data_IF_383659141622
#
_entry.id   IF_383659141622
#
_cell.length_a   1.000
_cell.length_b   1.000
_cell.length_c   1.000
_cell.angle_alpha   90.00
_cell.angle_beta   90.00
_cell.angle_gamma   90.00
#
_symmetry.space_group_name_H-M   'P 1'
#
loop_
_entity.id
_entity.type
_entity.pdbx_description
1 polymer ?
#
# COMPACT_ATOMS: atom_id res chain seq x y z
N UNK A 1 -14.72 5.35 -3.49
CA UNK A 1 -13.34 3.81 -4.23
C UNK A 1 -14.49 3.12 -5.08
N UNK A 2 -16.10 3.23 -5.12
CA UNK A 2 -16.95 2.75 -5.92
C UNK A 2 -15.87 2.34 -7.70
N UNK A 3 -15.28 3.22 -8.35
CA UNK A 3 -14.65 3.19 -9.53
C UNK A 3 -13.73 2.00 -9.43
N UNK A 4 -12.83 1.61 -8.19
CA UNK A 4 -11.91 1.30 -8.16
C UNK A 4 -12.66 -0.34 -8.25
N UNK A 5 -13.77 -0.61 -7.18
CA UNK A 5 -13.93 -2.01 -7.22
C UNK A 5 -13.89 -2.90 -8.60
N UNK A 6 -14.89 -1.51 -9.40
CA UNK A 6 -15.33 -2.35 -10.83
C UNK A 6 -14.54 -2.00 -12.13
N UNK A 7 -13.07 -1.71 -11.50
CA UNK A 7 -12.09 -1.84 -12.65
C UNK A 7 -11.77 -2.46 -13.60
N UNK A 8 -11.44 -2.12 -14.72
CA UNK A 8 -11.33 -3.28 -15.59
C UNK A 8 -10.07 -2.65 -16.96
N UNK A 9 -9.04 -1.86 -16.27
CA UNK A 9 -7.46 -1.49 -16.75
C UNK A 9 -6.62 -2.67 -17.21
N UNK A 10 -7.10 -3.63 -16.75
CA UNK A 10 -6.55 -4.80 -17.02
C UNK A 10 -7.19 -5.94 -16.95
N UNK A 11 -6.87 -7.26 -17.00
CA UNK A 11 -7.31 -8.58 -17.44
C UNK A 11 -7.01 -9.09 -15.96
N UNK A 12 -6.10 -8.93 -15.35
CA UNK A 12 -6.25 -9.13 -13.55
C UNK A 12 -7.70 -9.62 -12.87
N UNK A 13 -9.06 -8.27 -13.24
CA UNK A 13 -10.20 -7.72 -12.55
C UNK A 13 -11.00 -9.55 -13.14
N UNK A 14 -10.22 -10.45 -14.12
CA UNK A 14 -11.07 -11.90 -14.45
C UNK A 14 -10.99 -12.65 -13.67
N UNK A 15 -9.94 -12.60 -12.93
CA UNK A 15 -9.38 -13.47 -11.31
C UNK A 15 -9.94 -13.49 -10.43
N UNK A 16 -9.99 -12.14 -10.06
CA UNK A 16 -10.58 -12.10 -8.83
C UNK A 16 -10.86 -10.04 -9.25
N UNK A 17 -11.79 -9.98 -8.66
CA UNK A 17 -11.59 -8.00 -8.10
C UNK A 17 -11.42 -7.29 -7.47
N UNK A 18 -10.96 -6.39 -7.68
CA UNK A 18 -10.10 -5.44 -7.06
C UNK A 18 -10.23 -5.62 -5.17
N UNK A 19 -9.01 -6.08 -4.44
CA UNK A 19 -9.20 -5.83 -2.98
C UNK A 19 -8.78 -4.69 -2.65
N UNK A 20 -9.92 -4.61 -1.66
CA UNK A 20 -9.72 -2.66 -1.04
C UNK A 20 -10.08 -3.23 0.47
N UNK A 21 -9.53 -2.31 1.04
CA UNK A 21 -9.72 -1.63 2.73
C UNK A 21 -11.64 -1.40 2.96
N UNK A 22 -11.81 -1.39 3.72
CA UNK A 22 -12.76 -0.88 4.27
C UNK A 22 -13.07 0.67 5.05
N UNK A 23 -11.95 0.91 5.35
CA UNK A 23 -11.85 2.61 6.25
C UNK A 23 -11.79 3.16 5.09
N UNK A 24 -12.23 4.19 5.25
CA UNK A 24 -12.39 5.90 4.95
C UNK A 24 -11.41 7.02 5.11
N UNK A 25 -11.22 6.65 6.03
CA UNK A 25 -9.99 7.20 6.66
C UNK A 25 -8.41 6.73 7.14
N UNK A 26 -7.57 7.21 6.75
CA UNK A 26 -6.10 7.13 6.66
C UNK A 26 -5.12 8.41 7.46
N UNK A 27 -3.97 8.02 8.56
CA UNK A 27 -3.04 9.08 8.30
C UNK A 27 -1.65 8.28 7.48
N UNK A 28 -1.84 6.62 7.81
CA UNK A 28 -0.93 5.52 7.46
C UNK A 28 -1.30 4.66 6.08
N UNK A 29 -0.79 4.63 5.30
CA UNK A 29 -1.13 3.81 3.75
C UNK A 29 0.07 2.70 3.86
N UNK A 30 -0.58 1.48 4.40
CA UNK A 30 0.33 0.46 3.60
C UNK A 30 0.35 0.22 2.06
N UNK A 31 0.90 -0.05 1.14
CA UNK A 31 1.23 -0.67 0.03
C UNK A 31 2.23 -1.70 -0.05
N UNK A 32 0.82 -3.20 -0.31
CA UNK A 32 2.11 -4.16 -0.23
C UNK A 32 1.96 -4.52 -2.48
N UNK A 33 2.26 -5.13 -2.79
CA UNK A 33 2.63 -5.30 -4.23
C UNK A 33 1.23 -5.94 -4.91
N UNK A 34 0.60 -7.05 -4.49
CA UNK A 34 -0.74 -7.35 -5.50
C UNK A 34 -1.40 -8.12 -4.37
N UNK A 35 -2.67 -8.57 -4.85
CA UNK A 35 -3.80 -8.82 -3.75
C UNK A 35 -3.79 -10.48 -3.76
N UNK A 36 -3.74 -11.10 -3.05
CA UNK A 36 -4.13 -12.54 -2.24
C UNK A 36 -5.52 -12.89 -2.96
N UNK A 37 -5.26 -14.55 -3.44
CA UNK A 37 -6.79 -14.79 -3.21
C UNK A 37 -7.42 -15.06 -2.03
N UNK A 38 -9.04 -14.59 -1.84
CA UNK A 38 -9.90 -14.94 -1.09
C UNK A 38 -11.20 -15.00 -1.31
N UNK A 39 -11.66 -15.66 -0.34
CA UNK A 39 -13.09 -16.29 -0.89
C UNK A 39 -13.96 -15.08 -1.12
N UNK A 40 -14.16 -14.20 -0.39
CA UNK A 40 -14.92 -13.15 -0.96
C UNK A 40 -14.58 -11.60 -0.46
N UNK A 41 -14.16 -10.73 -1.68
CA UNK A 41 -13.61 -9.21 -1.71
C UNK A 41 -14.19 -8.31 -1.36
N UNK A 42 -15.58 -8.42 -1.09
CA UNK A 42 -16.55 -7.67 0.31
C UNK A 42 -16.12 -7.98 1.67
N UNK A 43 -15.82 -9.03 1.91
CA UNK A 43 -15.57 -9.75 3.28
C UNK A 43 -14.08 -9.70 3.66
N UNK A 44 -12.83 -9.70 3.05
CA UNK A 44 -11.66 -9.94 3.05
C UNK A 44 -11.31 -7.94 2.64
N UNK A 45 -9.96 -8.01 3.30
CA UNK A 45 -9.19 -6.76 2.75
C UNK A 45 -7.85 -7.07 2.75
N UNK A 46 -7.13 -6.11 2.26
CA UNK A 46 -5.90 -6.19 1.90
C UNK A 46 -4.68 -6.70 3.13
N UNK A 47 -3.46 -6.98 3.19
CA UNK A 47 -2.85 -7.22 4.25
C UNK A 47 -3.01 -7.54 5.40
N UNK A 48 -4.64 -8.65 5.47
CA UNK A 48 -5.10 -9.42 6.42
C UNK A 48 -4.39 -9.92 7.55
N UNK A 49 -5.06 -10.18 8.94
CA UNK A 49 -4.68 -10.47 10.32
C UNK A 49 -4.22 -11.75 10.12
N UNK A 50 -4.79 -12.37 9.30
CA UNK A 50 -4.83 -14.28 8.53
C UNK A 50 -3.38 -14.44 7.82
N UNK A 51 -2.80 -13.66 7.44
CA UNK A 51 -1.46 -13.57 7.21
C UNK A 51 -0.44 -13.18 7.90
N UNK A 52 1.27 -14.55 7.64
CA UNK A 52 2.07 -13.54 8.47
C UNK A 52 2.16 -11.71 7.99
N UNK A 53 2.09 -11.50 7.39
CA UNK A 53 2.28 -10.20 6.87
C UNK A 53 1.59 -9.49 8.09
N UNK A 54 0.41 -9.73 7.71
CA UNK A 54 -0.73 -9.00 8.30
C UNK A 54 -0.72 -8.59 9.50
N UNK A 55 -0.58 -10.08 10.10
CA UNK A 55 -0.43 -10.03 11.79
C UNK A 55 0.98 -9.15 12.46
N UNK A 56 2.02 -9.05 11.70
CA UNK A 56 3.44 -7.85 11.82
C UNK A 56 2.47 -6.60 11.78
N UNK A 57 1.85 -6.38 10.47
CA UNK A 57 1.37 -4.91 10.68
C UNK A 57 0.51 -4.56 11.90
N UNK A 58 -0.60 -5.54 12.18
CA UNK A 58 -1.48 -5.47 13.08
C UNK A 58 -0.65 -4.99 14.55
N UNK A 59 0.04 -5.53 14.37
CA UNK A 59 1.42 -5.81 16.10
C UNK A 59 2.08 -4.32 15.94
N UNK A 60 2.24 -3.86 14.82
CA UNK A 60 2.46 -1.71 14.87
C UNK A 60 1.39 -1.20 14.70
N UNK A 61 0.60 -2.01 14.54
CA UNK A 61 -0.68 -0.59 13.98
C UNK A 61 -1.60 -0.42 15.66
N UNK A 62 -1.60 -1.92 16.75
CA UNK A 62 -1.88 -1.65 17.98
C UNK A 62 -0.80 -0.78 19.10
N UNK A 63 0.27 -0.09 18.48
CA UNK A 63 0.98 0.97 19.37
C UNK A 63 -0.20 2.07 19.00
N UNK A 64 -0.97 2.32 18.37
CA UNK A 64 -1.28 3.72 18.36
C UNK A 64 -2.13 3.98 18.55
N UNK A 65 -3.47 4.74 19.25
CA UNK A 65 -4.47 4.48 19.80
C UNK A 65 -5.35 5.87 18.59
N UNK A 66 -4.18 6.82 18.01
CA UNK A 66 -4.67 7.96 17.24
C UNK A 66 -4.40 8.33 15.79
N UNK A 67 -4.01 7.00 15.71
CA UNK A 67 -3.79 7.04 14.20
C UNK A 67 -4.15 5.99 13.17
N UNK A 68 -5.06 6.35 11.93
CA UNK A 68 -5.76 5.79 11.46
C UNK A 68 -4.81 5.37 10.14
N UNK A 69 -5.37 3.90 9.84
CA UNK A 69 -4.55 2.94 9.05
C UNK A 69 -5.39 2.65 7.93
N UNK A 70 -4.47 1.96 7.15
CA UNK A 70 -5.55 1.88 5.40
C UNK A 70 -4.19 1.15 4.81
N UNK A 71 -5.09 -0.32 4.41
CA UNK A 71 -4.08 -1.66 4.13
C UNK A 71 -4.35 -1.50 2.48
N UNK A 72 -3.26 -1.47 1.67
CA UNK A 72 -3.52 -1.71 0.26
C UNK A 72 -2.01 -2.59 -0.53
N UNK A 73 -2.13 -2.87 -1.76
CA UNK A 73 -1.65 -3.28 -2.72
C UNK A 73 -1.56 -2.49 -3.64
N UNK A 74 -0.17 -2.44 -4.65
CA UNK A 74 0.04 -1.82 -5.68
C UNK A 74 -1.19 -2.13 -7.00
N UNK A 75 -1.29 -3.52 -6.69
CA UNK A 75 -2.48 -4.15 -7.85
C UNK A 75 -3.51 -4.97 -7.34
N UNK A 76 -4.15 -4.16 -7.50
CA UNK A 76 -5.39 -4.64 -6.39
C UNK A 76 -6.26 -5.94 -7.00
N UNK A 77 -5.60 -6.49 -7.83
CA UNK A 77 -6.38 -7.95 -8.33
C UNK A 77 -5.51 -8.94 -8.15
N UNK A 78 -5.70 -10.23 -8.30
CA UNK A 78 -4.84 -11.35 -7.97
C UNK A 78 -4.27 -11.75 -9.60
N UNK A 79 -2.89 -11.63 -9.45
CA UNK A 79 -2.47 -11.76 -10.82
C UNK A 79 -1.96 -13.88 -10.27
N UNK A 80 -2.47 -14.32 -11.65
CA UNK A 80 -2.51 -15.60 -11.90
C UNK A 80 -1.32 -15.95 -13.27
N UNK A 81 -1.00 -16.88 -12.98
CA UNK A 81 0.11 -17.25 -14.12
C UNK A 81 -1.10 -18.60 -14.98
N UNK A 82 -0.88 -19.05 -15.89
CA UNK A 82 -1.34 -19.48 -17.19
C UNK A 82 -1.44 -21.20 -16.36
N UNK A 83 -1.38 -21.60 -15.01
CA UNK A 83 -1.19 -22.37 -14.39
C UNK A 83 -2.59 -22.19 -13.04
N UNK A 84 -2.67 -21.03 -13.22
CA UNK A 84 -3.63 -20.35 -11.95
C UNK A 84 -2.54 -20.83 -10.78
N UNK A 85 -1.20 -20.20 -10.90
CA UNK A 85 -0.61 -20.40 -9.62
C UNK A 85 -0.66 -19.06 -9.38
N UNK A 86 -0.50 -18.27 -8.32
CA UNK A 86 0.03 -16.79 -7.83
C UNK A 86 1.69 -16.69 -8.63
N UNK A 87 1.26 -15.18 -8.79
CA UNK A 87 2.54 -14.46 -9.65
C UNK A 87 2.76 -13.06 -9.05
N UNK A 88 3.75 -12.76 -9.80
CA UNK A 88 4.44 -11.62 -9.62
C UNK A 88 3.58 -10.66 -10.69
N UNK A 89 3.11 -9.72 -10.51
CA UNK A 89 2.23 -8.71 -11.42
C UNK A 89 3.32 -8.29 -12.44
N UNK A 90 3.41 -7.85 -13.66
CA UNK A 90 3.81 -7.78 -15.25
C UNK A 90 3.81 -6.05 -14.43
N UNK A 91 4.82 -5.39 -15.36
CA UNK A 91 5.01 -4.15 -15.37
C UNK A 91 3.64 -3.39 -16.13
N UNK A 92 3.16 -3.88 -16.92
CA UNK A 92 2.18 -3.35 -17.49
C UNK A 92 0.72 -3.49 -16.30
N UNK A 93 0.52 -4.37 -15.79
CA UNK A 93 -0.53 -4.63 -14.83
C UNK A 93 -0.26 -3.50 -14.04
N UNK A 94 0.98 -3.47 -12.81
CA UNK A 94 1.65 -2.26 -12.50
C UNK A 94 1.01 -1.00 -12.88
N UNK A 95 1.68 -0.67 -14.07
CA UNK A 95 1.37 0.96 -14.85
C UNK A 95 -0.04 0.92 -14.84
N UNK A 96 -0.94 -0.38 -14.96
CA UNK A 96 -2.52 -0.06 -15.33
C UNK A 96 -3.37 0.10 -14.09
N UNK A 97 -2.92 -0.07 -12.94
CA UNK A 97 -3.21 -0.55 -11.70
C UNK A 97 -2.87 0.95 -10.93
N UNK A 98 -1.67 1.84 -10.88
CA UNK A 98 -0.96 2.71 -10.57
C UNK A 98 -2.46 3.68 -10.59
N UNK A 99 -2.60 3.78 -11.14
CA UNK A 99 -4.22 5.03 -11.10
C UNK A 99 -4.82 4.63 -10.16
N UNK A 100 -5.22 3.28 -9.72
CA UNK A 100 -6.00 3.32 -8.24
C UNK A 100 -5.28 3.52 -7.50
N UNK A 101 -4.07 3.16 -7.11
CA UNK A 101 -2.98 3.61 -6.26
C UNK A 101 -2.97 5.36 -5.64
N UNK A 102 -3.60 5.82 -7.08
CA UNK A 102 -3.16 7.30 -6.55
C UNK A 102 -4.45 8.04 -6.63
N UNK A 103 -5.64 7.62 -6.88
CA UNK A 103 -7.25 7.46 -6.60
C UNK A 103 -7.24 7.29 -5.15
N UNK A 104 -6.92 6.03 -4.25
CA UNK A 104 -6.81 5.63 -3.11
C UNK A 104 -5.62 6.89 -1.90
N UNK A 105 -4.74 7.26 -2.25
CA UNK A 105 -4.11 8.57 -2.07
C UNK A 105 -4.82 9.84 -2.27
N UNK A 106 -5.56 9.80 -3.46
CA UNK A 106 -5.98 11.73 -3.76
C UNK A 106 -7.26 11.63 -2.22
N UNK A 107 -7.92 10.22 -2.08
CA UNK A 107 -9.27 9.90 -1.63
C UNK A 107 -9.02 9.90 0.30
N UNK A 108 -7.87 9.31 0.87
CA UNK A 108 -7.76 9.54 1.77
C UNK A 108 -6.72 10.42 2.37
N UNK A 109 -6.02 10.93 1.43
CA UNK A 109 -4.87 12.14 1.61
C UNK A 109 -3.87 11.56 2.81
N UNK A 110 -3.11 10.57 2.47
CA UNK A 110 -2.50 9.71 4.11
C UNK A 110 -1.15 11.12 4.15
N UNK A 111 -0.74 10.83 5.14
CA UNK A 111 0.58 11.50 5.35
C UNK A 111 1.93 10.94 5.54
N UNK A 112 1.52 9.55 5.45
CA UNK A 112 2.63 8.46 4.99
C UNK A 112 1.99 7.25 4.61
N UNK A 113 2.88 6.86 3.40
CA UNK A 113 2.84 5.85 2.49
C UNK A 113 3.99 4.97 2.91
N UNK A 114 3.94 3.48 3.36
CA UNK A 114 4.86 2.57 3.59
C UNK A 114 4.61 1.87 2.15
N UNK A 115 5.69 2.11 1.52
CA UNK A 115 5.65 0.71 0.47
C UNK A 115 7.17 -0.16 0.62
N UNK A 116 6.23 -1.56 0.73
CA UNK A 116 6.41 -2.85 0.90
C UNK A 116 7.25 -3.73 0.26
N UNK A 117 8.73 -3.45 0.46
CA UNK A 117 9.65 -4.20 -0.68
C UNK A 117 10.14 -2.99 -1.48
N UNK A 118 11.53 -3.27 -1.57
CA UNK A 118 11.87 -2.76 -3.06
C UNK A 118 11.28 -2.52 -3.97
N UNK A 119 10.31 -3.72 -4.81
CA UNK A 119 9.73 -3.65 -5.59
C UNK A 119 8.90 -2.80 -5.76
N UNK A 120 7.87 -2.83 -5.19
CA UNK A 120 6.85 -1.41 -4.79
C UNK A 120 7.63 -0.09 -4.64
N UNK A 121 8.58 -0.03 -3.82
CA UNK A 121 9.31 1.53 -3.81
C UNK A 121 9.69 1.47 -4.84
N UNK A 122 10.69 0.89 -5.46
CA UNK A 122 11.29 1.59 -6.38
C UNK A 122 10.22 2.04 -7.79
N UNK A 123 9.08 1.10 -7.84
CA UNK A 123 8.30 1.58 -8.79
C UNK A 123 7.28 2.57 -8.82
N UNK A 124 6.53 2.97 -7.80
CA UNK A 124 6.02 3.66 -7.18
C UNK A 124 6.78 5.72 -7.20
N UNK A 125 8.30 5.02 -6.49
CA UNK A 125 9.16 6.36 -6.52
C UNK A 125 9.22 6.77 -7.55
N UNK A 126 9.50 6.09 -8.68
CA UNK A 126 10.13 6.24 -9.88
C UNK A 126 9.02 6.71 -10.75
N UNK A 127 7.94 6.46 -10.78
CA UNK A 127 6.66 7.15 -11.33
C UNK A 127 6.38 8.66 -10.74
N UNK A 128 6.23 8.65 -9.36
CA UNK A 128 6.62 9.95 -8.99
C UNK A 128 7.36 11.04 -9.44
N UNK A 129 8.76 10.48 -9.28
CA UNK A 129 10.10 11.51 -9.72
C UNK A 129 9.63 11.55 -11.13
N UNK A 130 8.19 11.30 -12.53
CA UNK A 130 8.55 11.67 -13.40
C UNK A 130 8.08 12.67 -13.81
N UNK A 131 8.44 13.79 -14.12
CA UNK A 131 7.57 15.00 -14.87
C UNK A 131 6.63 15.39 -15.70
N UNK A 132 6.30 14.21 -16.95
CA UNK A 132 5.43 14.38 -17.57
C UNK A 132 4.43 13.69 -16.46
N UNK A 133 4.46 12.81 -15.72
CA UNK A 133 3.53 12.59 -15.27
C UNK A 133 2.84 13.09 -13.91
N UNK A 134 3.80 14.09 -13.41
CA UNK A 134 3.53 14.95 -12.66
C UNK A 134 2.50 16.33 -13.26
N UNK A 135 2.91 16.42 -14.13
CA UNK A 135 2.27 17.38 -15.56
C UNK A 135 0.80 17.15 -15.93
N UNK A 136 0.74 15.80 -15.59
CA UNK A 136 -0.34 15.14 -16.26
C UNK A 136 -1.68 14.96 -14.96
N UNK A 137 -1.47 15.04 -13.87
CA UNK A 137 -2.41 14.91 -12.82
C UNK A 137 -2.58 16.34 -12.33
N UNK A 138 -3.88 16.23 -11.47
CA UNK A 138 -4.58 17.22 -11.07
C UNK A 138 -3.30 18.04 -9.87
N UNK A 139 -4.03 19.79 -10.00
CA UNK A 139 -3.07 20.41 -9.00
C UNK A 139 -3.10 20.02 -7.44
N UNK A 140 -4.70 19.32 -7.17
CA UNK A 140 -4.89 18.76 -5.85
C UNK A 140 -4.04 17.81 -5.69
N UNK A 141 -4.19 16.51 -6.79
CA UNK A 141 -3.14 15.40 -6.61
C UNK A 141 -1.66 15.55 -5.94
N UNK A 142 -1.28 16.33 -6.97
CA UNK A 142 0.04 16.69 -6.90
C UNK A 142 0.84 17.17 -5.17
N UNK A 143 0.18 18.17 -4.65
CA UNK A 143 0.11 18.60 -3.50
C UNK A 143 -0.15 17.94 -2.59
N UNK A 144 -1.08 16.78 -2.73
CA UNK A 144 -1.33 15.49 -1.84
C UNK A 144 0.06 15.11 -1.79
N UNK A 145 0.67 14.46 -2.82
CA UNK A 145 1.61 13.89 -3.17
C UNK A 145 2.96 14.27 -2.70
N UNK A 146 3.25 15.87 -2.66
CA UNK A 146 4.48 16.61 -2.65
C UNK A 146 4.19 16.82 -1.14
N UNK A 147 2.89 16.92 -0.15
CA UNK A 147 2.85 16.92 1.12
C UNK A 147 3.02 15.53 1.72
N UNK A 148 2.62 14.22 1.14
CA UNK A 148 2.98 12.59 1.65
C UNK A 148 4.20 12.58 1.47
N UNK A 149 4.48 11.74 2.90
CA UNK A 149 5.75 11.45 2.88
C UNK A 149 5.60 9.59 2.35
N UNK A 150 6.65 9.24 1.68
CA UNK A 150 6.72 7.85 0.83
C UNK A 150 7.97 6.93 1.34
N UNK A 151 8.18 6.16 2.14
CA UNK A 151 9.01 5.31 2.83
C UNK A 151 9.00 4.35 2.12
N UNK A 152 10.09 3.34 2.14
CA UNK A 152 10.48 1.91 1.42
C UNK A 152 10.79 0.87 2.54
N UNK A 153 10.17 0.30 2.88
CA UNK A 153 10.46 -0.71 4.22
C UNK A 153 10.87 -2.07 3.87
N UNK A 154 11.31 -2.78 4.61
CA UNK A 154 11.11 -4.53 4.32
C UNK A 154 10.03 -5.03 3.99
N UNK A 155 9.44 -6.51 3.42
CA UNK A 155 8.02 -6.62 3.51
C UNK A 155 7.85 -7.39 4.34
N UNK A 156 7.28 -7.73 5.36
CA UNK A 156 6.93 -7.93 6.43
C UNK A 156 7.34 -9.78 6.34
N UNK A 157 6.75 -10.30 5.22
CA UNK A 157 6.96 -11.44 4.80
C UNK A 157 8.38 -11.86 4.84
N UNK A 158 9.48 -10.69 4.18
CA UNK A 158 10.99 -11.35 4.42
C UNK A 158 11.43 -11.37 5.26
N UNK A 159 10.96 -10.50 6.45
CA UNK A 159 11.33 -10.63 7.98
C UNK A 159 10.75 -11.76 8.77
N UNK A 160 9.24 -12.54 8.35
CA UNK A 160 8.89 -13.69 9.16
C UNK A 160 9.53 -14.41 8.64
N UNK A 161 10.29 -14.62 7.32
CA UNK A 161 10.77 -16.18 6.79
C UNK A 161 12.45 -15.84 6.60
N UNK A 162 13.11 -14.90 6.56
CA UNK A 162 14.57 -14.48 7.64
C UNK A 162 15.19 -14.09 8.53
N UNK A 163 14.22 -13.54 9.25
CA UNK A 163 14.82 -12.35 10.57
C UNK A 163 13.35 -12.72 11.34
N UNK A 164 13.19 -13.90 11.46
CA UNK A 164 11.88 -14.50 12.63
C UNK A 164 12.21 -13.51 14.25
N UNK A 165 13.64 -13.60 14.59
CA UNK A 165 13.89 -13.56 15.65
C UNK A 165 13.92 -11.80 15.78
N UNK A 166 14.27 -11.60 15.13
CA UNK A 166 14.76 -9.74 14.56
C UNK A 166 12.99 -9.25 14.20
N UNK A 167 11.84 -9.99 14.55
CA UNK A 167 10.39 -9.53 14.45
C UNK A 167 9.79 -8.34 15.43
N UNK A 168 10.64 -8.56 16.33
CA UNK A 168 10.20 -7.64 17.63
C UNK A 168 10.96 -6.47 17.58
N UNK A 169 12.02 -6.45 16.74
CA UNK A 169 13.07 -5.06 16.84
C UNK A 169 12.43 -4.47 15.17
N UNK A 170 11.96 -5.35 14.30
CA UNK A 170 11.44 -4.60 13.16
C UNK A 170 10.09 -4.21 13.74
N UNK A 171 9.51 -4.31 14.17
CA UNK A 171 8.15 -3.67 14.71
C UNK A 171 8.36 -2.35 15.29
N UNK A 172 9.30 -2.54 16.51
CA UNK A 172 9.75 -1.56 17.42
C UNK A 172 10.27 -0.05 16.49
N UNK A 173 10.80 -0.71 15.47
CA UNK A 173 12.00 0.36 14.52
C UNK A 173 10.88 0.80 13.61
N UNK A 174 9.61 0.22 12.95
CA UNK A 174 8.64 1.42 12.57
C UNK A 174 7.52 1.99 13.30
N UNK A 175 7.28 1.16 14.70
CA UNK A 175 6.51 2.54 15.36
C UNK A 175 7.07 3.82 15.78
N UNK A 176 8.72 3.37 15.98
CA UNK A 176 9.93 5.13 16.38
C UNK A 176 9.49 5.23 14.96
N UNK A 177 9.42 4.62 13.89
CA UNK A 177 9.52 5.47 12.67
C UNK A 177 8.36 6.10 12.13
N UNK A 178 7.16 5.86 12.53
CA UNK A 178 5.74 6.67 12.27
C UNK A 178 6.08 7.46 13.66
N UNK A 179 5.96 7.27 14.65
CA UNK A 179 6.24 7.90 15.76
C UNK A 179 6.98 9.62 15.35
N UNK A 180 8.01 9.88 15.24
CA UNK A 180 9.28 10.35 14.48
C UNK A 180 8.73 11.08 13.43
N UNK A 181 8.22 10.52 12.16
CA UNK A 181 7.84 11.60 10.79
C UNK A 181 6.17 12.19 11.28
N UNK A 182 5.39 12.20 12.47
CA UNK A 182 4.45 12.79 12.73
C UNK A 182 5.25 13.84 13.49
N UNK A 183 6.20 13.84 14.64
CA UNK A 183 6.92 14.95 14.78
C UNK A 183 6.75 15.73 14.18
N UNK A 184 8.04 15.61 12.90
CA UNK A 184 8.36 15.92 11.79
C UNK A 184 7.47 17.08 10.93
N UNK A 185 6.29 16.61 10.34
CA UNK A 185 5.07 16.79 10.51
C UNK A 185 4.25 17.95 11.02
N UNK A 186 4.46 17.98 12.45
CA UNK A 186 3.80 18.86 13.01
C UNK A 186 4.72 20.14 13.27
N UNK A 187 6.18 20.21 12.99
CA UNK A 187 6.82 21.01 13.25
C UNK A 187 7.23 21.63 12.26
N UNK A 188 6.94 21.01 10.55
CA UNK A 188 6.65 22.15 9.42
C UNK A 188 5.53 22.56 9.03
N UNK A 189 4.56 22.51 9.98
CA UNK A 189 3.11 23.09 10.12
C UNK A 189 3.32 24.30 11.13
N UNK A 190 3.88 24.69 11.86
CA UNK A 190 3.87 25.22 12.91
C UNK A 190 5.15 26.34 12.68
#
# INVERSE_FOLDING_TARGET
MNCISTCQNCNLCQNQKPLLDKQKISDVLWVGLSAKEVENVNKNIPLSNDTNTGKIIESIENAFTNIYFYKSNLVKCLPLDDNNKIRYPEKNEMDACFSNLLLEIEMLNPKIVFLLGNKVGDFVKRKLKNKAFQKSISKKLLNILDSTIFETVYHPSYIHIYKSKQKHIYIENIQEKITNLFKEQIKAAS
#
